data_IF_917660866537
#
_entry.id   IF_917660866537
#
_cell.length_a   1.000
_cell.length_b   1.000
_cell.length_c   1.000
_cell.angle_alpha   90.00
_cell.angle_beta   90.00
_cell.angle_gamma   90.00
#
_symmetry.space_group_name_H-M   'P 1'
#
loop_
_entity.id
_entity.type
_entity.pdbx_description
1 polymer ?
#
# COMPACT_ATOMS: atom_id res chain seq x y z
N UNK A 1 31.21 40.76 42.48
CA UNK A 1 29.68 41.51 43.24
C UNK A 1 29.97 40.94 44.72
N UNK A 2 29.72 42.18 45.80
CA UNK A 2 30.01 41.88 47.19
C UNK A 2 28.91 40.96 47.78
N UNK A 3 29.48 40.02 48.53
CA UNK A 3 28.59 39.29 49.17
C UNK A 3 27.92 39.66 50.65
N UNK A 4 26.70 40.01 50.40
CA UNK A 4 26.02 40.60 52.14
C UNK A 4 26.23 39.62 52.59
N UNK A 5 27.33 40.16 53.61
CA UNK A 5 26.98 38.88 54.93
C UNK A 5 25.62 39.20 55.43
N UNK A 6 24.39 38.62 55.13
CA UNK A 6 23.58 38.65 56.12
C UNK A 6 24.24 38.55 57.82
N UNK A 7 23.91 39.24 58.63
CA UNK A 7 23.94 38.85 59.80
C UNK A 7 23.61 37.87 60.74
N UNK A 8 24.59 36.64 60.31
CA UNK A 8 24.25 35.39 61.20
C UNK A 8 23.61 35.82 62.31
N UNK A 9 22.64 35.19 62.64
CA UNK A 9 21.60 35.70 64.06
C UNK A 9 21.61 33.82 64.17
N UNK A 10 21.65 33.49 65.73
CA UNK A 10 21.63 32.55 65.73
C UNK A 10 19.69 32.12 66.20
N UNK A 11 19.05 30.98 65.88
CA UNK A 11 18.25 30.42 66.26
C UNK A 11 17.55 31.47 67.84
N UNK A 12 16.03 31.44 67.97
CA UNK A 12 15.71 31.39 69.17
C UNK A 12 15.99 30.68 70.66
N UNK A 13 16.46 29.26 69.67
CA UNK A 13 16.28 28.39 70.69
C UNK A 13 18.32 28.18 70.98
N UNK A 14 18.51 28.37 69.91
CA UNK A 14 20.35 28.37 69.84
C UNK A 14 20.62 29.84 70.78
N UNK A 15 20.33 30.86 71.06
CA UNK A 15 20.62 31.89 71.44
C UNK A 15 19.92 31.52 73.36
N UNK A 16 18.74 30.82 73.44
CA UNK A 16 18.50 30.36 74.89
C UNK A 16 19.88 29.52 75.18
N UNK A 17 19.98 28.87 74.46
CA UNK A 17 21.32 27.71 74.56
C UNK A 17 22.94 28.39 74.52
N UNK A 18 22.86 29.19 74.61
CA UNK A 18 23.92 30.28 74.19
C UNK A 18 24.05 30.76 75.77
N UNK A 19 23.15 31.58 75.90
CA UNK A 19 23.12 32.35 77.41
C UNK A 19 22.76 31.85 78.86
N UNK A 20 22.25 30.79 78.03
CA UNK A 20 22.15 29.53 79.24
C UNK A 20 23.72 29.01 79.60
N UNK A 21 24.47 28.42 78.75
CA UNK A 21 26.08 28.15 78.66
C UNK A 21 27.05 29.68 79.14
N UNK A 22 26.47 30.88 78.36
CA UNK A 22 27.58 32.31 79.12
C UNK A 22 27.17 32.43 80.40
N UNK A 23 26.21 32.57 80.73
CA UNK A 23 25.49 32.49 82.54
C UNK A 23 26.85 31.34 83.44
N UNK A 24 26.69 30.31 82.64
CA UNK A 24 27.65 28.69 83.46
C UNK A 24 28.89 29.49 83.49
N UNK A 25 29.31 29.72 82.28
CA UNK A 25 30.78 30.84 82.04
C UNK A 25 30.93 31.73 83.05
N UNK A 26 30.11 32.54 82.88
CA UNK A 26 30.18 33.73 84.26
C UNK A 26 29.85 33.41 85.70
N UNK A 27 29.61 32.27 86.16
CA UNK A 27 29.38 31.32 87.53
C UNK A 27 30.92 31.22 87.64
N UNK A 28 31.54 30.45 86.79
CA UNK A 28 32.62 29.87 87.51
C UNK A 28 34.02 30.62 87.35
N UNK A 29 33.53 31.65 86.66
CA UNK A 29 34.34 32.78 86.63
C UNK A 29 34.19 33.53 88.69
N UNK A 30 33.07 33.77 88.20
CA UNK A 30 32.67 34.14 90.18
C UNK A 30 33.21 33.32 90.74
N UNK A 31 33.19 32.24 91.32
CA UNK A 31 33.46 31.46 91.91
C UNK A 31 35.25 31.02 91.65
N UNK A 32 35.82 31.09 90.67
CA UNK A 32 37.02 31.16 90.59
C UNK A 32 37.64 32.60 90.99
N UNK A 33 37.23 33.60 91.29
CA UNK A 33 37.20 34.87 91.86
C UNK A 33 37.28 34.64 93.47
N UNK A 34 36.28 34.69 94.07
CA UNK A 34 35.49 34.24 95.21
C UNK A 34 36.63 33.53 95.77
N UNK A 35 37.30 31.54 95.36
CA UNK A 35 37.92 31.27 96.23
C UNK A 35 38.93 31.31 95.98
N UNK A 36 39.98 32.05 95.11
CA UNK A 36 41.32 32.44 95.05
C UNK A 36 41.89 33.63 95.65
N UNK A 37 40.72 34.66 96.16
CA UNK A 37 41.36 35.83 96.56
C UNK A 37 41.50 36.80 95.87
N UNK A 38 42.33 36.49 94.71
CA UNK A 38 43.01 37.65 93.82
C UNK A 38 42.46 38.73 93.24
N UNK A 39 41.84 39.82 94.44
CA UNK A 39 41.49 40.58 93.60
C UNK A 39 42.24 42.18 93.02
N UNK A 40 43.22 42.01 93.57
CA UNK A 40 44.56 42.37 92.55
C UNK A 40 44.40 42.11 91.32
N UNK A 41 44.08 40.64 90.24
CA UNK A 41 44.00 40.37 89.16
C UNK A 41 42.33 40.16 88.49
N UNK A 42 41.21 41.01 89.23
CA UNK A 42 40.45 41.16 88.48
C UNK A 42 39.73 41.48 87.36
N UNK A 43 40.61 42.42 87.03
CA UNK A 43 41.04 43.23 85.63
C UNK A 43 41.56 42.47 84.42
N UNK A 44 42.38 41.36 85.00
CA UNK A 44 42.49 39.92 83.87
C UNK A 44 41.92 39.52 83.45
N UNK A 45 40.97 39.13 85.06
CA UNK A 45 40.32 37.83 84.96
C UNK A 45 38.78 37.74 84.27
N UNK A 46 38.27 39.43 84.12
CA UNK A 46 37.01 40.55 83.20
C UNK A 46 37.57 39.71 82.07
N UNK A 47 38.52 40.55 81.63
CA UNK A 47 39.27 40.64 80.26
C UNK A 47 39.54 39.02 79.92
N UNK A 48 39.71 38.26 80.85
CA UNK A 48 39.71 36.52 80.25
C UNK A 48 37.91 36.26 79.77
N UNK A 49 37.31 36.83 80.55
CA UNK A 49 36.14 35.92 80.24
C UNK A 49 35.11 36.88 79.34
N UNK A 50 35.43 37.93 79.16
CA UNK A 50 35.06 38.91 77.97
C UNK A 50 35.69 37.99 76.80
N UNK A 51 36.87 37.55 77.02
CA UNK A 51 37.51 37.18 75.56
C UNK A 51 36.71 35.43 75.35
N UNK A 52 36.41 34.60 76.15
CA UNK A 52 35.51 33.38 76.51
C UNK A 52 34.25 33.55 76.05
N UNK A 53 33.59 35.03 76.34
CA UNK A 53 31.92 35.26 75.55
C UNK A 53 32.20 35.10 74.40
N UNK A 54 33.05 36.01 74.03
CA UNK A 54 33.41 36.18 72.30
C UNK A 54 33.32 34.98 71.57
N UNK A 55 34.45 34.11 72.52
CA UNK A 55 34.68 32.92 71.30
C UNK A 55 33.96 31.95 71.56
N UNK A 56 33.25 32.18 73.05
CA UNK A 56 31.78 31.10 73.11
C UNK A 56 30.70 31.59 71.98
N UNK A 57 30.42 32.63 71.70
CA UNK A 57 29.51 33.31 70.56
C UNK A 57 30.18 32.77 68.93
N UNK A 58 31.63 33.32 69.03
CA UNK A 58 32.22 32.83 67.61
C UNK A 58 31.75 31.15 67.39
N UNK A 59 32.18 30.36 68.27
CA UNK A 59 31.52 28.67 68.29
C UNK A 59 30.31 28.14 68.02
N UNK A 60 29.49 29.30 68.41
CA UNK A 60 28.21 28.81 68.62
C UNK A 60 27.46 29.51 67.14
N UNK A 61 27.73 30.42 66.98
CA UNK A 61 27.86 31.26 65.13
C UNK A 61 28.45 30.10 64.42
N UNK A 62 29.39 29.55 64.23
CA UNK A 62 30.06 29.07 63.61
C UNK A 62 29.15 27.77 63.13
N UNK A 63 28.54 26.71 64.50
CA UNK A 63 28.22 25.87 64.49
C UNK A 63 26.29 26.01 63.52
N UNK A 64 25.89 26.90 63.71
CA UNK A 64 24.59 27.49 62.74
C UNK A 64 25.27 27.50 61.93
N UNK A 65 26.00 27.77 61.40
CA UNK A 65 26.92 28.59 59.81
C UNK A 65 26.79 26.81 58.98
N UNK A 66 27.51 25.64 59.99
CA UNK A 66 27.64 24.55 59.47
C UNK A 66 26.51 23.84 59.48
N UNK A 67 25.04 23.70 60.71
CA UNK A 67 24.19 23.06 60.43
C UNK A 67 22.99 23.94 58.85
N UNK A 68 22.90 24.99 58.62
CA UNK A 68 22.29 25.52 57.73
C UNK A 68 22.77 25.16 56.38
N UNK A 69 24.23 25.19 56.08
CA UNK A 69 25.24 24.40 54.97
C UNK A 69 24.49 22.61 54.60
N UNK A 70 24.32 22.22 55.99
CA UNK A 70 24.30 20.81 56.17
C UNK A 70 22.88 20.56 55.51
N UNK A 71 21.90 20.92 56.07
CA UNK A 71 20.42 21.25 55.62
C UNK A 71 20.49 21.28 53.88
N UNK A 72 21.38 22.56 53.82
CA UNK A 72 21.26 22.85 51.77
C UNK A 72 21.65 21.56 50.92
N UNK A 73 23.01 21.08 51.59
CA UNK A 73 23.25 19.81 51.00
C UNK A 73 22.72 18.49 51.09
N UNK A 74 21.65 18.75 52.30
CA UNK A 74 20.48 17.20 52.19
C UNK A 74 19.60 17.75 51.26
N UNK A 75 19.40 19.04 51.09
CA UNK A 75 18.12 19.30 50.13
C UNK A 75 18.61 19.28 48.43
N UNK A 76 19.82 19.57 48.04
CA UNK A 76 20.40 18.94 47.15
C UNK A 76 20.28 17.69 46.80
N UNK A 77 21.23 16.66 47.74
CA UNK A 77 21.23 15.51 47.80
C UNK A 77 19.95 14.32 47.24
N UNK A 78 18.74 14.68 47.93
CA UNK A 78 17.42 14.64 47.57
C UNK A 78 16.83 14.77 46.45
N UNK A 79 17.29 15.55 46.32
CA UNK A 79 16.89 16.76 44.41
C UNK A 79 18.10 15.67 43.71
N UNK A 80 18.95 15.58 43.65
CA UNK A 80 19.85 14.67 42.42
C UNK A 80 18.92 12.93 42.94
N UNK A 81 18.97 12.46 44.28
CA UNK A 81 18.27 11.22 43.83
C UNK A 81 16.90 11.15 43.33
N UNK A 82 16.16 11.78 43.47
CA UNK A 82 15.05 11.73 42.72
C UNK A 82 14.48 11.93 41.18
N UNK A 83 16.04 12.98 40.72
CA UNK A 83 16.57 12.75 39.53
C UNK A 83 17.00 11.73 38.47
N UNK A 84 18.30 10.68 39.87
CA UNK A 84 18.70 9.25 39.47
C UNK A 84 17.53 8.76 39.09
N UNK A 85 16.40 8.64 39.87
CA UNK A 85 15.38 7.58 39.43
C UNK A 85 14.20 8.30 38.15
N UNK A 86 13.75 9.55 38.53
CA UNK A 86 13.95 9.38 37.02
C UNK A 86 14.84 9.19 35.58
N UNK A 87 15.88 9.65 35.59
CA UNK A 87 16.77 8.95 34.48
C UNK A 87 16.50 7.07 34.43
N UNK A 88 16.26 6.50 35.71
CA UNK A 88 16.60 5.27 35.67
C UNK A 88 15.19 5.00 34.78
N UNK A 89 14.24 5.20 35.17
CA UNK A 89 12.81 5.41 34.41
C UNK A 89 12.65 5.95 33.11
N UNK A 90 13.48 6.78 32.75
CA UNK A 90 13.51 7.09 31.16
C UNK A 90 14.09 6.26 30.37
N UNK A 91 15.50 5.69 31.00
CA UNK A 91 16.33 4.48 30.93
C UNK A 91 15.45 3.01 30.85
N UNK A 92 14.48 2.62 31.18
CA UNK A 92 13.85 1.47 31.55
C UNK A 92 13.00 1.22 30.34
N UNK A 93 12.06 2.71 30.27
CA UNK A 93 11.03 3.23 28.98
C UNK A 93 11.87 3.32 27.78
N UNK A 94 12.71 3.66 27.28
CA UNK A 94 13.59 3.47 26.23
C UNK A 94 14.31 2.05 25.70
N UNK A 95 14.44 0.95 26.90
CA UNK A 95 14.94 -0.31 26.68
C UNK A 95 13.70 -1.00 26.35
N UNK A 96 12.62 -0.60 27.00
CA UNK A 96 11.21 -1.41 26.72
C UNK A 96 11.34 -0.78 25.37
N UNK A 97 11.04 0.36 24.86
CA UNK A 97 10.84 0.35 24.03
C UNK A 97 11.35 -0.01 22.82
N UNK A 98 12.69 -0.35 22.48
CA UNK A 98 13.79 -0.22 21.79
C UNK A 98 13.62 -2.12 21.67
N UNK A 99 13.11 -2.67 22.81
CA UNK A 99 13.35 -4.46 22.47
C UNK A 99 11.97 -4.47 22.24
N UNK A 100 10.72 -4.02 22.02
CA UNK A 100 9.34 -3.89 21.25
C UNK A 100 9.11 -3.21 19.75
N UNK A 101 10.22 -2.45 19.44
CA UNK A 101 9.84 -1.61 18.04
C UNK A 101 10.53 -2.57 17.25
N UNK A 102 11.42 -3.36 17.02
CA UNK A 102 11.76 -4.39 15.75
C UNK A 102 10.69 -5.46 15.80
N UNK A 103 10.22 -6.24 16.72
CA UNK A 103 8.89 -6.90 16.13
C UNK A 103 7.79 -6.12 15.79
N UNK A 104 7.71 -4.47 16.38
CA UNK A 104 6.20 -4.20 15.67
C UNK A 104 6.00 -3.60 14.50
N UNK A 105 7.83 -3.19 13.39
CA UNK A 105 8.63 -2.77 12.50
C UNK A 105 8.37 -3.93 11.51
N UNK A 106 8.41 -5.36 11.83
CA UNK A 106 8.75 -5.96 11.05
C UNK A 106 7.17 -6.93 10.71
N UNK A 107 6.16 -6.70 11.91
CA UNK A 107 5.04 -6.92 11.63
C UNK A 107 4.01 -6.24 10.78
N UNK A 108 4.72 -4.86 10.69
CA UNK A 108 4.05 -3.98 9.56
C UNK A 108 4.49 -3.97 8.56
N UNK A 109 6.13 -4.55 8.36
CA UNK A 109 6.30 -4.54 6.49
C UNK A 109 5.70 -5.96 6.68
N UNK A 110 5.61 -7.17 6.89
CA UNK A 110 5.16 -8.14 6.88
C UNK A 110 3.84 -7.92 5.73
N UNK A 111 2.64 -7.40 6.84
CA UNK A 111 1.60 -7.10 6.31
C UNK A 111 1.35 -6.05 5.20
N UNK A 112 2.04 -5.19 5.30
CA UNK A 112 2.76 -4.34 3.82
C UNK A 112 2.72 -5.14 2.84
N UNK A 113 4.28 -6.30 3.04
CA UNK A 113 4.17 -6.54 2.21
C UNK A 113 3.15 -7.65 1.76
N UNK A 114 2.61 -8.35 2.52
CA UNK A 114 1.31 -9.04 2.30
C UNK A 114 0.27 -8.41 1.32
N UNK A 115 -0.04 -7.24 1.76
CA UNK A 115 -1.60 -6.11 0.82
C UNK A 115 -0.22 -5.93 -0.47
N UNK A 116 0.80 -5.53 -0.56
CA UNK A 116 1.14 -5.41 -1.55
C UNK A 116 1.23 -6.65 -2.92
N UNK A 117 1.09 -7.68 -2.42
CA UNK A 117 1.36 -8.65 -3.06
C UNK A 117 0.18 -9.13 -3.61
N UNK A 118 -0.82 -8.79 -2.74
CA UNK A 118 -2.76 -9.06 -2.67
C UNK A 118 -3.11 -8.01 -4.36
N UNK A 119 -2.29 -7.12 -3.88
CA UNK A 119 -2.91 -5.88 -4.78
C UNK A 119 -2.29 -5.97 -6.32
N UNK A 120 -0.83 -6.48 -6.75
CA UNK A 120 -0.26 -7.09 -7.63
C UNK A 120 -1.37 -8.16 -8.24
N UNK A 121 -1.43 -9.32 -7.68
CA UNK A 121 -2.52 -10.18 -7.83
C UNK A 121 -3.74 -9.69 -8.41
N UNK A 122 -4.63 -8.52 -7.69
CA UNK A 122 -5.68 -7.91 -8.18
C UNK A 122 -5.58 -7.42 -9.43
N UNK A 123 -4.52 -6.57 -9.74
CA UNK A 123 -4.08 -6.27 -11.03
C UNK A 123 -4.00 -6.88 -12.15
N UNK A 124 -3.20 -8.27 -11.93
CA UNK A 124 -2.96 -9.42 -12.91
C UNK A 124 -4.25 -9.98 -13.37
N UNK A 125 -5.17 -10.27 -12.43
CA UNK A 125 -6.53 -10.97 -12.71
C UNK A 125 -6.94 -9.94 -13.35
N UNK A 126 -7.27 -8.47 -12.90
CA UNK A 126 -8.21 -7.60 -13.59
C UNK A 126 -7.34 -7.61 -15.23
N UNK A 127 -6.06 -7.55 -15.44
CA UNK A 127 -5.52 -7.54 -17.17
C UNK A 127 -6.23 -8.78 -17.94
N UNK A 128 -6.17 -9.70 -17.31
CA UNK A 128 -6.35 -11.09 -17.50
C UNK A 128 -7.74 -10.94 -17.97
N UNK A 129 -9.02 -10.68 -17.22
CA UNK A 129 -10.27 -10.37 -17.45
C UNK A 129 -10.41 -9.96 -18.98
N UNK A 130 -9.62 -8.10 -18.80
CA UNK A 130 -9.73 -7.74 -19.73
C UNK A 130 -9.45 -8.09 -20.91
N UNK A 131 -8.50 -8.99 -21.04
CA UNK A 131 -7.40 -9.74 -22.30
C UNK A 131 -8.43 -10.90 -22.93
N UNK A 132 -9.17 -11.64 -22.06
CA UNK A 132 -10.13 -12.76 -22.13
C UNK A 132 -11.26 -12.07 -23.23
N UNK A 133 -11.89 -10.76 -22.47
CA UNK A 133 -13.06 -10.17 -22.77
C UNK A 133 -12.54 -9.53 -24.26
N UNK A 134 -11.25 -8.93 -24.52
CA UNK A 134 -11.30 -8.34 -25.80
C UNK A 134 -11.42 -9.92 -26.25
N UNK A 135 -10.38 -10.99 -26.48
CA UNK A 135 -10.32 -11.92 -27.16
C UNK A 135 -11.53 -12.55 -27.49
N UNK A 136 -12.99 -12.73 -26.31
CA UNK A 136 -14.55 -12.77 -26.86
C UNK A 136 -14.89 -12.41 -27.79
N UNK A 137 -14.68 -11.01 -27.44
CA UNK A 137 -15.47 -9.99 -28.50
C UNK A 137 -14.69 -9.81 -29.84
N UNK A 138 -13.47 -10.16 -30.23
CA UNK A 138 -12.87 -10.90 -31.27
C UNK A 138 -13.09 -11.75 -32.26
N UNK A 139 -13.50 -12.85 -30.87
CA UNK A 139 -14.18 -14.52 -31.87
C UNK A 139 -15.62 -14.23 -32.31
N UNK A 140 -16.45 -13.19 -31.22
CA UNK A 140 -17.97 -13.29 -31.31
C UNK A 140 -17.75 -12.07 -33.39
N UNK A 141 -16.98 -11.12 -33.51
CA UNK A 141 -16.62 -10.33 -34.84
C UNK A 141 -16.31 -11.78 -35.59
N UNK A 142 -15.57 -12.46 -35.08
CA UNK A 142 -14.99 -13.74 -36.09
C UNK A 142 -15.85 -14.50 -36.56
N UNK A 143 -16.93 -15.36 -35.73
CA UNK A 143 -17.71 -16.05 -35.94
C UNK A 143 -19.05 -15.26 -36.64
N UNK A 144 -19.51 -14.21 -36.49
CA UNK A 144 -20.16 -13.23 -37.34
C UNK A 144 -19.89 -12.77 -38.72
N UNK A 145 -18.52 -12.75 -39.07
CA UNK A 145 -17.66 -13.03 -40.07
C UNK A 145 -18.44 -14.27 -40.92
N UNK A 146 -17.71 -15.45 -40.56
CA UNK A 146 -17.81 -16.59 -41.06
C UNK A 146 -18.90 -17.16 -41.43
N UNK A 147 -20.20 -16.96 -40.43
CA UNK A 147 -21.45 -17.59 -40.74
C UNK A 147 -21.95 -16.47 -42.24
N UNK A 148 -21.65 -15.72 -42.20
CA UNK A 148 -22.27 -14.53 -43.34
C UNK A 148 -21.51 -14.97 -44.64
N UNK A 149 -20.24 -15.72 -44.65
CA UNK A 149 -19.42 -15.94 -45.47
C UNK A 149 -20.01 -17.46 -45.75
N UNK A 150 -20.03 -18.68 -44.93
CA UNK A 150 -20.92 -19.60 -45.04
C UNK A 150 -22.47 -19.54 -45.73
N UNK A 151 -22.88 -18.33 -45.57
CA UNK A 151 -24.67 -18.08 -45.81
C UNK A 151 -24.54 -17.85 -47.51
N UNK A 152 -23.30 -16.37 -47.94
CA UNK A 152 -22.87 -16.03 -49.33
C UNK A 152 -22.53 -17.54 -50.30
N UNK A 153 -21.87 -18.61 -49.59
CA UNK A 153 -21.65 -19.64 -50.32
C UNK A 153 -22.49 -20.67 -50.76
N UNK A 154 -23.52 -20.94 -49.52
CA UNK A 154 -24.80 -21.59 -49.97
C UNK A 154 -25.79 -21.21 -51.01
N UNK A 155 -25.85 -19.87 -50.81
CA UNK A 155 -26.78 -18.70 -51.84
C UNK A 155 -25.65 -18.78 -53.08
N UNK A 156 -24.66 -18.85 -53.16
CA UNK A 156 -23.68 -19.15 -54.47
C UNK A 156 -23.70 -20.45 -55.39
N UNK A 157 -24.08 -21.69 -54.16
CA UNK A 157 -23.89 -22.73 -54.41
C UNK A 157 -25.70 -23.38 -55.02
N UNK A 158 -26.64 -22.58 -54.26
CA UNK A 158 -27.88 -22.82 -54.63
C UNK A 158 -28.29 -22.23 -56.33
N UNK A 159 -27.74 -21.05 -56.64
CA UNK A 159 -27.62 -20.52 -57.73
C UNK A 159 -27.15 -21.25 -58.74
N UNK A 160 -25.99 -22.12 -58.60
CA UNK A 160 -25.00 -22.44 -59.54
C UNK A 160 -26.08 -23.90 -59.92
N UNK A 161 -26.41 -24.50 -58.88
CA UNK A 161 -27.24 -25.96 -58.94
C UNK A 161 -29.02 -25.49 -59.78
N UNK A 162 -29.50 -23.99 -59.37
CA UNK A 162 -30.48 -24.01 -60.25
C UNK A 162 -30.24 -23.47 -61.75
N UNK A 163 -28.85 -22.91 -61.99
CA UNK A 163 -28.67 -22.64 -63.19
C UNK A 163 -28.39 -23.83 -64.10
N UNK A 164 -27.62 -24.98 -63.51
CA UNK A 164 -27.04 -26.14 -63.98
C UNK A 164 -28.49 -27.06 -64.61
N UNK A 165 -29.51 -26.72 -63.72
CA UNK A 165 -31.00 -27.49 -63.65
C UNK A 165 -31.24 -27.26 -65.12
N UNK A 166 -31.61 -25.98 -65.02
CA UNK A 166 -32.13 -25.16 -66.25
C UNK A 166 -31.48 -25.13 -67.20
N UNK A 167 -29.98 -25.51 -67.38
CA UNK A 167 -29.11 -26.13 -68.36
C UNK A 167 -29.71 -27.15 -69.38
N UNK A 168 -30.12 -28.25 -67.95
CA UNK A 168 -30.26 -29.67 -67.97
C UNK A 168 -31.83 -30.17 -68.63
N UNK A 169 -32.60 -28.95 -68.04
CA UNK A 169 -33.98 -28.77 -68.68
C UNK A 169 -34.44 -28.29 -69.91
N UNK A 170 -33.05 -27.36 -70.26
CA UNK A 170 -33.19 -27.31 -71.94
C UNK A 170 -32.50 -27.92 -72.77
N UNK A 171 -31.52 -28.63 -72.59
CA UNK A 171 -30.81 -29.71 -73.11
C UNK A 171 -31.95 -31.04 -73.17
N UNK A 172 -32.51 -31.16 -72.27
CA UNK A 172 -33.63 -32.14 -72.15
C UNK A 172 -35.35 -31.98 -73.32
N UNK A 173 -35.30 -30.87 -73.38
CA UNK A 173 -36.12 -30.38 -74.60
C UNK A 173 -35.63 -30.51 -75.73
N UNK A 174 -34.61 -29.94 -75.64
CA UNK A 174 -33.97 -30.34 -77.40
C UNK A 174 -33.37 -31.62 -77.70
N UNK A 175 -33.44 -32.59 -76.65
CA UNK A 175 -33.27 -33.77 -76.90
C UNK A 175 -34.77 -34.51 -77.53
N UNK A 176 -35.71 -33.88 -76.93
CA UNK A 176 -37.24 -33.99 -76.89
C UNK A 176 -37.55 -34.14 -78.43
N UNK A 177 -37.72 -32.55 -78.98
CA UNK A 177 -37.33 -31.87 -80.18
C UNK A 177 -36.76 -32.74 -81.25
N UNK A 178 -35.25 -33.15 -81.11
CA UNK A 178 -34.55 -34.18 -82.18
C UNK A 178 -35.47 -35.03 -82.29
N UNK A 179 -35.50 -35.99 -81.29
CA UNK A 179 -36.06 -37.26 -81.48
C UNK A 179 -37.92 -37.34 -81.87
N UNK A 180 -38.68 -36.29 -81.80
CA UNK A 180 -39.78 -35.70 -82.58
C UNK A 180 -39.67 -35.49 -84.32
N UNK A 181 -38.69 -34.49 -84.43
CA UNK A 181 -38.09 -34.23 -85.94
C UNK A 181 -37.68 -35.92 -86.26
N UNK A 182 -37.16 -36.50 -85.97
CA UNK A 182 -36.76 -37.82 -86.40
C UNK A 182 -38.08 -38.80 -86.54
N UNK A 183 -38.23 -39.12 -85.70
CA UNK A 183 -39.53 -39.45 -85.97
C UNK A 183 -40.54 -38.99 -86.92
N UNK A 184 -40.69 -38.27 -86.95
CA UNK A 184 -41.45 -37.09 -87.99
C UNK A 184 -40.64 -37.69 -89.50
N UNK A 185 -39.64 -37.77 -89.50
CA UNK A 185 -38.26 -38.27 -91.09
C UNK A 185 -38.86 -39.40 -90.96
N UNK A 186 -38.88 -40.57 -89.71
CA UNK A 186 -39.22 -42.04 -90.11
C UNK A 186 -40.10 -42.53 -90.80
N UNK A 187 -41.67 -41.60 -90.12
CA UNK A 187 -42.70 -41.82 -90.30
C UNK A 187 -43.04 -40.98 -91.85
N UNK A 188 -42.51 -40.11 -92.21
CA UNK A 188 -42.54 -39.77 -93.46
C UNK A 188 -41.96 -40.69 -94.80
N UNK A 189 -40.84 -41.33 -94.41
CA UNK A 189 -40.07 -42.22 -94.88
C UNK A 189 -40.99 -43.33 -95.25
N UNK A 190 -41.65 -43.88 -94.63
CA UNK A 190 -42.86 -44.67 -94.18
C UNK A 190 -43.96 -44.69 -95.11
N UNK A 191 -44.44 -43.51 -95.06
CA UNK A 191 -45.31 -42.88 -95.85
C UNK A 191 -44.98 -43.08 -97.55
N UNK A 192 -43.74 -42.69 -97.93
CA UNK A 192 -43.11 -42.20 -98.94
C UNK A 192 -42.79 -43.90 -99.69
N UNK A 193 -42.63 -45.22 -98.70
CA UNK A 193 -42.87 -46.41 -98.95
C UNK A 193 -44.06 -46.90 -99.27
N UNK A 194 -45.04 -46.30 -98.28
CA UNK A 194 -46.55 -47.43 -98.50
C UNK A 194 -47.20 -47.14 -99.66
N UNK A 195 -46.90 -45.42 -99.88
CA UNK A 195 -47.53 -44.88 -101.26
C UNK A 195 -47.10 -45.68 -102.55
N UNK A 196 -45.76 -45.58 -102.64
CA UNK A 196 -45.20 -46.28 -103.79
C UNK A 196 -45.07 -47.90 -103.82
N UNK A 197 -45.55 -48.64 -102.78
CA UNK A 197 -45.88 -50.01 -102.86
C UNK A 197 -47.73 -50.41 -103.28
N UNK A 198 -48.63 -49.09 -103.13
CA UNK A 198 -49.37 -49.38 -102.94
C UNK A 198 -50.14 -49.26 -104.87
N UNK A 199 -48.84 -48.47 -105.30
CA UNK A 199 -49.49 -47.68 -107.17
C UNK A 199 -48.07 -48.36 -108.30
N UNK A 200 -48.15 -49.56 -108.31
CA UNK A 200 -47.05 -50.52 -108.73
C UNK A 200 -47.00 -50.08 -110.76
N UNK A 201 -47.81 -49.04 -110.92
CA UNK A 201 -47.88 -49.12 -112.51
C UNK A 201 -48.03 -48.34 -112.88
N UNK A 202 -48.18 -46.54 -113.49
CA UNK A 202 -47.86 -46.04 -114.35
C UNK A 202 -46.88 -44.67 -114.68
N UNK A 203 -46.45 -44.85 -115.65
CA UNK A 203 -44.83 -43.97 -116.11
C UNK A 203 -45.25 -43.29 -117.06
N UNK A 204 -44.12 -41.96 -117.65
CA UNK A 204 -44.17 -41.08 -118.27
C UNK A 204 -45.78 -39.97 -119.09
N UNK A 205 -45.12 -39.19 -119.29
CA UNK A 205 -44.68 -37.70 -120.12
C UNK A 205 -44.64 -36.96 -119.38
N UNK A 206 -43.94 -35.97 -119.38
CA UNK A 206 -42.71 -35.11 -120.34
C UNK A 206 -42.40 -34.00 -119.58
N UNK A 207 -41.12 -33.25 -119.73
CA UNK A 207 -40.21 -33.33 -121.32
C UNK A 207 -38.89 -32.43 -120.54
N UNK A 208 -37.53 -32.61 -121.26
CA UNK A 208 -36.33 -31.69 -121.38
C UNK A 208 -36.69 -30.10 -121.74
N UNK A 209 -36.40 -28.50 -121.00
CA UNK A 209 -35.55 -28.21 -121.62
C UNK A 209 -34.29 -27.59 -121.38
N UNK A 210 -33.44 -27.25 -121.92
CA UNK A 210 -32.09 -26.93 -122.30
C UNK A 210 -31.29 -25.90 -121.95
N UNK A 211 -29.81 -26.17 -121.23
CA UNK A 211 -29.01 -24.91 -120.66
C UNK A 211 -28.93 -23.31 -120.94
N UNK A 212 -28.07 -22.71 -120.76
CA UNK A 212 -27.44 -21.92 -120.32
C UNK A 212 -28.17 -20.48 -120.23
N UNK A 213 -27.41 -19.30 -119.58
CA UNK A 213 -26.37 -18.43 -119.51
C UNK A 213 -25.43 -18.36 -118.84
N UNK A 214 -24.10 -17.84 -118.45
CA UNK A 214 -23.42 -17.14 -117.44
C UNK A 214 -23.98 -15.41 -117.08
N UNK A 215 -24.77 -15.63 -115.74
CA UNK A 215 -23.69 -14.21 -114.92
C UNK A 215 -24.39 -14.62 -113.53
#
# INVERSE_FOLDING_TARGET
>A
MPVQQESVQLTNVEEQLFLRVQGRVREYFRTFEELEGFTVLRGNLQRLQDKVELELRSIFLHHHDVAVKLEQVQVEVEKLERQVVMCDQVIAAARKLARSAPAALEKRTNELQAFHAAEIKQRENLWTVQADKRLQDHLQVLSGKYARAVELLEIENAQRVEVMKQDLEAKKNAEIEFMRVQTRLQLASQIDRETRDRDPGRVYHRAHYRKTQQR
#
